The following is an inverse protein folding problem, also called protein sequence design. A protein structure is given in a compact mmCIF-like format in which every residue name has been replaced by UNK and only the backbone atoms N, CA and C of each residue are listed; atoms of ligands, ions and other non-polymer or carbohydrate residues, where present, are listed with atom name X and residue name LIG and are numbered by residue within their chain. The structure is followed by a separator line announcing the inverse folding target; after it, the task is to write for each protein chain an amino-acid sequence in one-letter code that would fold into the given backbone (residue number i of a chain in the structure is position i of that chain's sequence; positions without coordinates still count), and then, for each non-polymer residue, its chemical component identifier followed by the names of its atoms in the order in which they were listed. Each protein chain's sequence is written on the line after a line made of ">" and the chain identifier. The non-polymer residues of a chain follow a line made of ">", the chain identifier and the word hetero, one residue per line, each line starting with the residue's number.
data_IF_391792814804
#
_entry.id   IF_391792814804
#
_cell.length_a   1.000
_cell.length_b   1.000
_cell.length_c   1.000
_cell.angle_alpha   90.00
_cell.angle_beta   90.00
_cell.angle_gamma   90.00
#
_symmetry.space_group_name_H-M   'P 1'
#
loop_
_entity.id
_entity.type
_entity.pdbx_description
1 polymer ?
#
# COMPACT_ATOMS: atom_id res chain seq x y z
N UNK A 1 -16.58 12.33 11.32
CA UNK A 1 -16.47 11.11 11.30
C UNK A 1 -15.68 10.60 9.81
N UNK A 2 -14.33 10.44 10.22
CA UNK A 2 -13.24 10.60 9.33
C UNK A 2 -13.02 9.35 8.52
N UNK A 3 -14.22 8.31 8.72
CA UNK A 3 -13.86 7.22 8.65
C UNK A 3 -14.54 7.25 7.41
N UNK A 4 -15.64 8.17 6.86
CA UNK A 4 -16.19 7.66 5.91
C UNK A 4 -16.10 8.21 4.36
N UNK A 5 -14.43 9.17 4.66
CA UNK A 5 -14.13 9.59 3.70
C UNK A 5 -13.42 8.81 2.30
N UNK A 6 -12.38 8.34 3.26
CA UNK A 6 -11.48 7.13 1.88
C UNK A 6 -12.20 6.26 1.50
N UNK A 7 -13.76 5.80 2.33
CA UNK A 7 -14.31 4.42 1.68
C UNK A 7 -15.58 5.26 0.95
N UNK A 8 -15.84 6.60 0.83
CA UNK A 8 -16.73 7.38 0.12
C UNK A 8 -15.57 7.45 -1.11
N UNK A 9 -14.68 8.15 -1.13
CA UNK A 9 -13.76 8.19 -1.77
C UNK A 9 -13.26 6.92 -2.51
N UNK A 10 -13.21 5.66 -2.23
CA UNK A 10 -13.20 4.60 -3.23
C UNK A 10 -14.54 4.21 -4.11
N UNK A 11 -15.53 4.37 -3.47
CA UNK A 11 -17.19 3.76 -3.95
C UNK A 11 -16.92 4.53 -5.13
N UNK A 12 -16.75 6.22 -4.65
CA UNK A 12 -16.60 7.50 -5.85
C UNK A 12 -16.07 7.00 -7.34
N UNK A 13 -14.52 6.56 -6.62
CA UNK A 13 -13.74 5.84 -8.41
C UNK A 13 -14.20 4.93 -8.72
N UNK A 14 -14.64 3.65 -7.79
CA UNK A 14 -15.41 2.72 -8.72
C UNK A 14 -16.35 3.13 -9.73
N UNK A 15 -17.24 3.90 -9.36
CA UNK A 15 -18.36 4.73 -10.26
C UNK A 15 -17.72 5.38 -11.28
N UNK A 16 -17.05 6.45 -10.96
CA UNK A 16 -16.23 7.40 -11.90
C UNK A 16 -14.57 7.44 -12.03
N UNK A 17 -14.32 6.09 -12.54
CA UNK A 17 -12.30 6.10 -12.96
C UNK A 17 -11.82 7.22 -13.48
N UNK A 18 -12.23 8.55 -13.70
CA UNK A 18 -11.73 9.59 -14.18
C UNK A 18 -11.30 10.52 -13.14
N UNK A 19 -11.83 10.41 -11.96
CA UNK A 19 -11.68 10.80 -10.60
C UNK A 19 -9.68 9.90 -9.91
N UNK A 20 -9.23 9.06 -10.51
CA UNK A 20 -8.31 8.68 -10.32
C UNK A 20 -6.79 9.30 -10.63
N UNK A 21 -6.86 9.96 -11.70
CA UNK A 21 -5.68 11.17 -11.56
C UNK A 21 -5.38 12.14 -10.58
N UNK A 22 -6.52 12.75 -10.36
CA UNK A 22 -6.65 13.78 -9.42
C UNK A 22 -6.65 13.07 -7.58
N UNK A 23 -6.63 11.94 -7.28
CA UNK A 23 -6.78 11.30 -6.12
C UNK A 23 -5.00 11.07 -6.01
N UNK A 24 -4.74 10.06 -7.18
CA UNK A 24 -3.16 10.38 -6.86
C UNK A 24 -2.23 11.52 -7.00
N UNK A 25 -2.71 12.85 -7.06
CA UNK A 25 -1.94 13.98 -6.69
C UNK A 25 -2.64 14.77 -5.72
N UNK A 26 -3.67 14.41 -5.07
CA UNK A 26 -3.88 14.94 -3.68
C UNK A 26 -3.57 13.99 -2.47
N UNK A 27 -3.49 14.67 -1.19
CA UNK A 27 -3.07 13.67 0.04
C UNK A 27 -4.28 12.61 0.08
N UNK A 28 -3.33 11.77 0.76
CA UNK A 28 -4.85 10.84 1.56
C UNK A 28 -5.85 11.08 1.79
N UNK A 29 -6.45 10.39 1.53
CA UNK A 29 -7.87 10.97 2.98
C UNK A 29 -7.33 10.51 4.15
N UNK A 30 -8.36 11.40 4.50
CA UNK A 30 -8.63 10.60 6.22
C UNK A 30 -8.92 8.89 6.33
N UNK A 31 -8.12 8.46 6.86
CA UNK A 31 -10.03 6.84 7.51
C UNK A 31 -8.79 5.69 6.03
N UNK A 32 -7.91 5.92 5.54
CA UNK A 32 -7.08 5.37 4.73
C UNK A 32 -7.19 3.65 5.61
N UNK A 33 -7.02 3.87 6.51
CA UNK A 33 -6.72 2.42 7.14
C UNK A 33 -8.37 1.47 7.34
N UNK A 34 -9.30 1.82 7.09
CA UNK A 34 -10.68 1.31 7.02
C UNK A 34 -10.92 0.54 5.39
N UNK A 35 -10.18 1.75 5.01
CA UNK A 35 -10.14 0.34 3.24
C UNK A 35 -9.20 -0.50 3.05
N UNK A 36 -8.27 0.02 4.18
CA UNK A 36 -6.95 -2.18 3.89
C UNK A 36 -7.75 -2.33 4.73
N UNK A 37 -8.81 -2.51 6.05
CA UNK A 37 -9.46 -3.40 6.26
C UNK A 37 -10.59 -3.91 5.91
N UNK A 38 -11.06 -3.45 4.91
CA UNK A 38 -12.08 -3.58 4.33
C UNK A 38 -11.32 -5.22 3.09
N UNK A 39 -10.05 -4.65 2.02
CA UNK A 39 -9.52 -5.29 1.44
C UNK A 39 -9.00 -6.80 2.29
N UNK A 40 -8.12 -6.42 3.54
CA UNK A 40 -7.94 -7.18 4.15
C UNK A 40 -9.29 -8.92 4.83
N UNK A 41 -10.27 -8.13 4.97
CA UNK A 41 -11.25 -9.37 5.52
C UNK A 41 -11.67 -9.47 6.61
N UNK A 42 -11.78 -7.80 7.08
CA UNK A 42 -12.28 -7.53 8.59
C UNK A 42 -13.54 -7.73 8.83
N UNK A 43 -13.97 -9.26 8.48
CA UNK A 43 -15.84 -9.56 8.67
C UNK A 43 -16.55 -8.73 9.62
N UNK A 44 -16.36 -8.55 10.68
CA UNK A 44 -17.09 -7.78 11.96
C UNK A 44 -16.99 -6.20 11.24
N UNK A 45 -15.95 -5.82 10.94
CA UNK A 45 -15.86 -4.30 10.34
C UNK A 45 -16.77 -4.11 9.12
N UNK A 46 -16.62 -5.07 8.47
CA UNK A 46 -17.37 -5.20 6.91
C UNK A 46 -19.17 -5.15 7.10
N UNK A 47 -19.35 -5.99 8.42
CA UNK A 47 -20.48 -5.88 8.39
C UNK A 47 -21.34 -5.23 9.05
N UNK A 48 -20.67 -4.06 10.21
CA UNK A 48 -20.83 -2.85 10.60
C UNK A 48 -21.24 -1.47 9.60
N UNK A 49 -19.82 -1.60 8.68
CA UNK A 49 -20.03 -0.76 7.21
C UNK A 49 -21.47 -1.03 6.30
N UNK A 50 -21.57 -2.25 6.13
CA UNK A 50 -22.74 -2.54 5.67
C UNK A 50 -24.00 -2.11 6.18
N UNK A 51 -24.10 -2.36 7.42
CA UNK A 51 -25.56 -2.02 7.93
C UNK A 51 -25.61 -0.30 8.00
N UNK A 52 -24.12 0.21 8.24
CA UNK A 52 -24.47 2.22 8.57
C UNK A 52 -24.56 2.87 6.63
N UNK A 53 -24.22 1.73 5.84
CA UNK A 53 -23.93 2.72 4.43
C UNK A 53 -24.99 1.78 3.63
N UNK A 54 -25.63 1.38 4.32
CA UNK A 54 -26.79 0.11 2.91
C UNK A 54 -25.90 -0.41 1.61
N UNK A 55 -24.61 -0.51 1.65
CA UNK A 55 -23.73 -1.04 0.78
C UNK A 55 -23.49 -2.84 0.57
N UNK A 56 -23.63 -3.19 -0.42
CA UNK A 56 -23.24 -4.76 -0.22
C UNK A 56 -21.74 -4.58 0.01
N UNK A 57 -21.24 -5.59 0.61
CA UNK A 57 -19.96 -6.31 1.18
C UNK A 57 -18.66 -6.63 -0.40
N UNK A 58 -19.66 -6.87 -1.11
CA UNK A 58 -18.91 -7.11 -2.41
C UNK A 58 -18.71 -5.78 -3.47
N UNK A 59 -19.60 -5.03 -3.04
CA UNK A 59 -18.81 -3.34 -3.79
C UNK A 59 -18.10 -2.70 -2.58
N UNK A 60 -18.38 -3.06 -1.10
CA UNK A 60 -17.15 -2.24 -0.44
C UNK A 60 -15.55 -3.03 -1.08
N UNK A 61 -15.29 -4.20 -1.22
CA UNK A 61 -14.58 -5.05 -1.13
C UNK A 61 -14.10 -4.80 -2.70
N UNK A 62 -14.56 -4.50 -3.85
CA UNK A 62 -14.40 -4.24 -5.14
C UNK A 62 -13.64 -2.75 -5.18
N UNK A 63 -14.27 -2.04 -4.41
CA UNK A 63 -14.18 -0.29 -4.46
C UNK A 63 -12.41 -0.50 -3.91
N UNK A 64 -12.53 -0.56 -2.60
CA UNK A 64 -11.30 -0.66 -1.77
C UNK A 64 -10.13 -1.52 -2.64
N UNK A 65 -10.26 -2.61 -3.24
CA UNK A 65 -9.47 -3.23 -4.19
C UNK A 65 -8.91 -2.03 -4.93
N UNK A 66 -9.85 -1.83 -5.80
CA UNK A 66 -9.28 -0.77 -7.00
C UNK A 66 -9.00 0.11 -6.49
N UNK A 67 -9.17 1.20 -5.63
CA UNK A 67 -8.30 2.13 -5.13
C UNK A 67 -6.98 2.01 -4.57
N UNK A 68 -6.87 1.01 -3.74
CA UNK A 68 -5.65 0.69 -3.03
C UNK A 68 -4.67 0.31 -4.62
N UNK A 69 -5.22 -0.31 -5.87
CA UNK A 69 -4.57 -0.66 -6.95
C UNK A 69 -4.19 0.24 -7.45
N UNK A 70 -5.17 1.29 -7.83
CA UNK A 70 -4.83 2.63 -8.37
C UNK A 70 -4.34 4.06 -7.83
N UNK A 71 -4.96 4.02 -6.72
CA UNK A 71 -4.55 5.09 -5.61
C UNK A 71 -3.10 5.33 -4.77
N UNK A 72 -3.24 3.72 -4.49
CA UNK A 72 -1.75 3.35 -2.88
C UNK A 72 -0.91 3.08 -4.24
N UNK A 73 -1.28 2.21 -5.21
CA UNK A 73 -0.12 1.19 -5.74
C UNK A 73 0.37 1.42 -7.13
N UNK A 74 -0.09 3.10 -7.25
CA UNK A 74 0.30 3.00 -8.58
C UNK A 74 1.89 3.45 -8.69
N UNK A 75 2.32 2.93 -10.42
CA UNK A 75 3.61 3.60 -10.62
C UNK A 75 3.76 5.09 -10.55
N UNK A 76 4.78 4.82 -9.60
CA UNK A 76 5.08 6.28 -9.25
C UNK A 76 4.86 6.88 -7.83
N UNK A 77 3.78 6.03 -7.46
CA UNK A 77 3.45 6.18 -5.52
C UNK A 77 4.92 6.09 -5.16
N UNK A 78 5.02 7.34 -3.84
CA UNK A 78 5.98 7.26 -3.02
C UNK A 78 5.75 6.08 -2.32
N UNK A 79 7.18 5.74 -1.35
CA UNK A 79 6.89 4.44 -0.79
C UNK A 79 5.80 5.22 0.61
N UNK A 80 5.63 6.37 1.20
CA UNK A 80 4.68 5.97 2.06
C UNK A 80 3.07 5.97 1.62
N UNK A 81 2.56 6.21 0.41
CA UNK A 81 1.39 6.52 -0.17
C UNK A 81 0.86 4.46 -0.41
N UNK A 82 2.67 4.11 -1.15
CA UNK A 82 2.68 2.66 -1.15
C UNK A 82 2.31 1.73 0.41
N UNK A 83 2.17 2.26 1.51
CA UNK A 83 1.54 2.04 2.72
C UNK A 83 0.46 2.18 3.11
N UNK A 84 -0.55 3.13 2.61
CA UNK A 84 -1.47 3.87 2.96
C UNK A 84 -1.23 5.08 3.99
N UNK A 85 -0.16 5.76 4.13
CA UNK A 85 0.24 6.44 4.85
C UNK A 85 0.85 7.96 4.69
N UNK A 86 1.43 8.93 5.43
CA UNK A 86 2.06 9.95 5.60
C UNK A 86 3.20 9.96 6.11
N UNK A 87 4.14 11.08 5.91
CA UNK A 87 5.73 11.12 6.85
C UNK A 87 5.12 11.13 8.20
N UNK A 88 3.89 11.68 9.16
CA UNK A 88 3.77 12.16 9.91
C UNK A 88 3.36 10.90 10.75
N UNK A 89 2.84 9.58 10.20
CA UNK A 89 2.00 8.15 10.85
C UNK A 89 2.96 7.87 11.43
N UNK A 90 3.24 6.87 12.77
CA UNK A 90 3.95 6.05 13.33
C UNK A 90 4.19 4.65 12.75
N UNK A 91 5.47 4.23 13.05
CA UNK A 91 5.79 3.32 12.12
C UNK A 91 5.18 1.95 12.90
N UNK A 92 4.69 2.22 13.87
CA UNK A 92 3.31 0.99 14.53
C UNK A 92 2.52 1.23 13.48
N UNK A 93 1.67 2.19 12.74
CA UNK A 93 0.80 2.39 12.05
C UNK A 93 1.06 2.15 10.70
N UNK A 94 2.31 2.36 10.04
CA UNK A 94 2.30 1.61 8.68
C UNK A 94 2.70 0.36 9.08
N UNK A 95 3.20 -0.15 10.26
CA UNK A 95 3.30 -1.47 10.46
C UNK A 95 1.95 -2.86 9.97
N UNK A 96 0.92 -1.38 10.69
CA UNK A 96 -0.16 -2.07 10.84
C UNK A 96 -0.94 -1.86 9.52
N UNK A 97 -1.05 -1.00 8.72
CA UNK A 97 -0.92 -0.63 7.06
C UNK A 97 -0.68 -2.19 6.17
N UNK A 98 0.96 -2.17 6.35
CA UNK A 98 1.57 -3.15 5.88
C UNK A 98 1.39 -4.43 5.57
N UNK A 99 0.95 -5.00 7.16
CA UNK A 99 0.03 -6.73 7.57
C UNK A 99 -1.44 -6.28 6.56
N UNK A 100 -2.44 -5.28 6.69
CA UNK A 100 -3.46 -5.47 6.20
C UNK A 100 -3.03 -5.73 4.38
N UNK A 101 -2.25 -4.82 3.91
CA UNK A 101 -2.25 -4.67 2.54
C UNK A 101 -1.45 -6.32 1.86
N UNK A 102 -0.65 -7.12 3.37
CA UNK A 102 0.00 -8.20 2.68
C UNK A 102 -0.79 -9.14 2.67
N UNK A 103 -1.71 -9.38 4.01
CA UNK A 103 -2.96 -10.08 4.15
C UNK A 103 -3.85 -10.18 2.48
N UNK A 104 -4.17 -9.27 2.31
CA UNK A 104 -4.73 -9.14 0.77
C UNK A 104 -4.04 -9.54 -0.24
N UNK A 105 -3.13 -9.17 -0.25
CA UNK A 105 -1.68 -9.59 -1.38
C UNK A 105 -1.18 -10.73 -1.77
N UNK A 106 -1.93 -11.62 -0.53
CA UNK A 106 -0.91 -13.06 -0.85
C UNK A 106 -0.93 -14.40 -1.45
N UNK A 107 -0.21 -14.63 -1.83
CA UNK A 107 0.08 -15.24 -3.48
C UNK A 107 -0.24 -16.52 -3.47
N UNK A 108 -0.56 -17.50 -2.16
CA UNK A 108 -2.07 -18.46 -1.97
C UNK A 108 -3.19 -18.54 -2.55
N UNK A 109 -3.68 -17.01 -2.83
CA UNK A 109 -4.52 -16.98 -3.64
C UNK A 109 -5.12 -16.67 -4.97
N UNK A 110 -3.77 -17.66 -5.77
CA UNK A 110 -3.32 -17.75 -7.14
C UNK A 110 -2.18 -16.51 -7.56
N UNK A 111 -1.90 -17.65 -8.13
CA UNK A 111 -0.20 -16.86 -9.06
C UNK A 111 -0.38 -16.03 -10.05
N UNK A 112 -1.03 -14.51 -9.58
CA UNK A 112 -1.17 -13.62 -10.73
C UNK A 112 0.20 -12.78 -10.66
N UNK A 113 1.30 -12.60 -11.43
CA UNK A 113 2.24 -11.49 -11.84
C UNK A 113 2.05 -10.14 -11.32
N UNK A 114 1.07 -9.97 -11.87
CA UNK A 114 -0.04 -8.60 -11.44
C UNK A 114 -0.09 -8.44 -9.67
N UNK A 115 -0.42 -9.53 -9.04
CA UNK A 115 -0.54 -8.68 -7.76
C UNK A 115 0.91 -9.36 -6.84
N UNK A 116 1.92 -10.22 -7.27
CA UNK A 116 2.95 -10.00 -6.96
C UNK A 116 3.87 -8.80 -7.14
N UNK A 117 3.83 -8.19 -8.44
CA UNK A 117 4.40 -6.65 -8.10
C UNK A 117 4.09 -5.89 -7.08
N UNK A 118 2.48 -5.81 -6.61
CA UNK A 118 1.98 -5.07 -5.88
C UNK A 118 2.61 -5.05 -5.02
N UNK A 119 2.63 -6.80 -4.48
CA UNK A 119 3.34 -7.17 -2.81
C UNK A 119 4.57 -6.88 -3.09
N UNK A 120 5.80 -6.47 -3.73
CA UNK A 120 6.95 -6.44 -3.84
C UNK A 120 6.77 -4.72 -4.00
N UNK A 121 5.98 -3.37 -4.10
CA UNK A 121 5.52 -2.53 -3.85
C UNK A 121 6.06 -2.32 -2.32
N UNK A 122 5.02 -2.86 -2.14
CA UNK A 122 4.49 -3.18 -0.45
C UNK A 122 5.57 -3.10 0.63
N UNK A 123 6.11 -4.33 0.29
CA UNK A 123 7.25 -5.21 0.85
C UNK A 123 8.62 -3.93 1.18
N UNK A 124 8.79 -3.36 -0.77
CA UNK A 124 10.15 -2.52 -0.54
C UNK A 124 10.09 -1.38 0.27
N UNK A 125 8.48 -0.62 0.13
CA UNK A 125 8.49 0.38 1.37
C UNK A 125 8.38 0.24 2.92
N UNK A 126 8.16 -0.64 2.75
CA UNK A 126 8.06 -1.41 4.38
C UNK A 126 9.41 -1.44 4.40
N UNK A 127 10.78 -2.16 3.77
CA UNK A 127 11.70 -2.47 4.27
C UNK A 127 13.08 -1.16 4.56
N UNK A 128 12.18 -0.12 4.14
CA UNK A 128 12.78 1.50 3.75
C UNK A 128 12.56 2.38 4.99
N UNK A 129 11.36 2.17 4.79
CA UNK A 129 10.93 3.17 5.88
C UNK A 129 10.61 2.60 7.32
N UNK A 130 10.73 1.60 7.74
CA UNK A 130 10.64 0.72 9.29
C UNK A 130 12.40 0.95 9.69
N UNK A 131 13.23 1.31 9.19
CA UNK A 131 13.98 1.28 9.19
C UNK A 131 14.72 3.55 9.68
N UNK A 132 14.91 3.97 10.23
CA UNK A 132 15.02 5.45 10.82
C UNK A 132 16.17 5.72 9.66
N UNK A 133 16.78 5.31 10.16
CA UNK A 133 18.68 5.77 8.37
C UNK A 133 18.10 5.72 7.15
N UNK A 134 17.12 4.59 6.97
CA UNK A 134 16.94 4.55 6.00
C UNK A 134 15.79 5.78 4.71
N UNK A 135 14.68 5.64 6.23
CA UNK A 135 13.90 6.31 5.81
C UNK A 135 14.12 8.42 6.24
N UNK A 136 15.27 8.46 7.01
CA UNK A 136 16.04 9.79 7.29
C UNK A 136 16.41 9.78 5.17
N UNK A 137 17.15 8.97 4.77
CA UNK A 137 17.89 9.11 3.51
C UNK A 137 16.41 9.04 2.27
N UNK A 138 15.92 8.36 2.43
CA UNK A 138 14.45 8.01 1.93
C UNK A 138 14.24 9.55 1.54
N UNK A 139 13.22 10.68 2.81
CA UNK A 139 12.73 12.03 3.22
C UNK A 139 13.80 12.75 2.77
N UNK A 140 15.18 12.97 2.95
CA UNK A 140 16.08 13.87 2.45
C UNK A 140 15.79 13.68 0.62
N UNK A 141 16.01 12.40 0.29
CA UNK A 141 15.98 12.57 -1.26
C UNK A 141 14.54 13.19 -1.90
N UNK A 142 13.64 12.95 -1.07
CA UNK A 142 12.13 13.27 -1.29
C UNK A 142 11.99 14.79 -1.46
N UNK A 143 12.72 15.66 -0.42
CA UNK A 143 12.38 16.78 -0.24
C UNK A 143 13.69 17.35 -1.66
N UNK A 144 14.70 16.84 -1.79
CA UNK A 144 15.56 17.61 -3.17
C UNK A 144 14.73 17.09 -4.29
N UNK A 145 14.53 16.56 -4.79
CA UNK A 145 13.39 15.98 -6.06
C UNK A 145 11.91 17.34 -5.89
N UNK A 146 11.25 17.63 -4.60
CA UNK A 146 10.54 18.78 -4.48
C UNK A 146 11.07 19.95 -4.84
N UNK A 147 11.85 20.40 -4.46
CA UNK A 147 12.83 21.74 -4.55
C UNK A 147 13.77 21.82 -5.71
N UNK A 148 13.67 21.22 -7.10
CA UNK A 148 14.30 21.19 -8.30
C UNK A 148 13.23 21.47 -8.99
N UNK A 149 12.62 22.65 -9.29
CA UNK A 149 11.41 23.57 -10.44
C UNK A 149 11.79 23.39 -11.67
N UNK A 150 11.85 22.58 -12.58
CA UNK A 150 11.87 22.75 -13.99
C UNK A 150 12.83 21.92 -15.18
N UNK A 151 12.54 20.10 -14.80
CA UNK A 151 14.02 19.72 -15.93
C UNK A 151 12.90 18.32 -15.58
N UNK A 152 11.79 17.74 -15.53
CA UNK A 152 11.50 16.67 -15.41
C UNK A 152 10.23 16.95 -16.32
N UNK A 153 10.00 16.82 -17.31
CA UNK A 153 9.42 16.83 -18.61
C UNK A 153 10.26 15.99 -19.61
N UNK A 154 10.22 14.59 -19.53
CA UNK A 154 10.96 13.94 -20.32
C UNK A 154 10.61 12.54 -19.93
N UNK A 155 9.40 12.08 -20.78
CA UNK A 155 9.32 10.32 -20.69
C UNK A 155 11.01 9.52 -20.97
N UNK A 156 11.44 8.81 -20.27
CA UNK A 156 12.16 7.46 -20.44
C UNK A 156 11.87 6.50 -20.78
N UNK A 157 11.58 6.80 -22.72
CA UNK A 157 11.39 4.80 -22.92
C UNK A 157 12.86 4.30 -22.68
N UNK A 158 13.12 3.20 -22.20
CA UNK A 158 14.26 2.29 -22.33
C UNK A 158 15.12 2.97 -21.16
N UNK A 159 14.90 2.19 -19.80
CA UNK A 159 16.04 1.70 -19.03
C UNK A 159 16.84 0.73 -19.00
N UNK A 160 17.28 0.47 -20.14
CA UNK A 160 18.69 -0.20 -20.15
C UNK A 160 20.12 0.27 -19.94
N UNK A 161 21.03 -0.46 -19.09
CA UNK A 161 21.88 0.18 -18.43
C UNK A 161 22.26 1.08 -17.20
N UNK A 162 22.07 0.50 -16.32
CA UNK A 162 22.49 0.87 -15.31
C UNK A 162 22.07 0.32 -14.12
N UNK A 163 22.97 -0.81 -13.20
CA UNK A 163 22.62 -1.28 -12.18
C UNK A 163 22.80 -0.13 -11.05
N UNK A 164 22.19 -0.05 -10.54
CA UNK A 164 21.67 0.32 -9.12
C UNK A 164 21.20 -1.13 -8.66
N UNK A 165 22.17 -1.54 -7.96
CA UNK A 165 21.50 -3.20 -7.36
C UNK A 165 20.60 -2.59 -5.63
N UNK A 166 19.52 -2.57 -6.46
CA UNK A 166 18.40 -2.91 -5.60
C UNK A 166 18.57 -4.06 -4.73
N UNK A 167 18.92 -3.94 -3.30
CA UNK A 167 18.77 -5.75 -3.24
C UNK A 167 18.06 -6.11 -2.76
N UNK A 168 17.17 -6.93 -4.01
CA UNK A 168 16.12 -7.69 -3.95
C UNK A 168 16.69 -8.72 -2.93
N UNK A 169 15.92 -8.89 -1.53
CA UNK A 169 15.94 -9.94 -0.89
C UNK A 169 15.87 -11.14 -1.55
N UNK A 170 17.24 -11.75 -1.02
CA UNK A 170 17.27 -13.64 -1.78
C UNK A 170 15.65 -13.99 -1.64
N UNK A 171 15.68 -15.21 -2.50
CA UNK A 171 14.16 -15.72 -2.28
C UNK A 171 14.10 -16.62 -0.94
N UNK A 172 14.90 -16.89 -0.44
CA UNK A 172 14.89 -17.65 1.18
C UNK A 172 14.55 -16.48 2.21
N UNK A 173 14.93 -15.23 2.18
CA UNK A 173 14.56 -13.72 2.84
C UNK A 173 13.16 -13.22 3.03
N UNK A 174 12.97 -13.48 1.44
CA UNK A 174 11.32 -13.50 1.69
C UNK A 174 10.78 -14.48 1.79
N UNK A 175 10.69 -15.60 1.57
CA UNK A 175 9.87 -16.96 1.75
C UNK A 175 9.72 -16.70 3.57
N UNK A 176 10.97 -16.69 4.30
CA UNK A 176 11.16 -16.59 5.99
C UNK A 176 10.10 -15.26 6.43
N UNK A 177 10.58 -13.63 5.82
CA UNK A 177 9.60 -12.78 6.19
C UNK A 177 8.04 -13.39 5.96
N UNK A 178 7.63 -13.91 4.86
CA UNK A 178 6.08 -13.93 4.76
C UNK A 178 5.68 -15.30 5.40
N UNK A 179 6.27 -16.13 6.18
CA UNK A 179 6.12 -17.11 7.10
C UNK A 179 6.47 -16.63 8.37
N UNK A 180 7.24 -15.68 8.45
CA UNK A 180 7.01 -15.02 9.95
C UNK A 180 5.85 -14.05 10.21
N UNK A 181 5.17 -13.38 8.75
CA UNK A 181 4.22 -12.72 8.74
C UNK A 181 2.86 -13.38 8.71
N UNK A 182 3.04 -15.23 8.26
CA UNK A 182 1.44 -15.93 8.38
C UNK A 182 1.53 -15.97 10.06
N UNK A 183 2.88 -16.04 10.67
CA UNK A 183 2.64 -16.28 12.10
C UNK A 183 2.11 -15.48 12.51
N UNK A 184 2.78 -14.19 12.43
CA UNK A 184 1.65 -12.91 13.22
C UNK A 184 0.48 -12.26 12.88
N UNK A 185 -0.45 -13.05 11.68
CA UNK A 185 -1.43 -12.90 11.02
C UNK A 185 -2.00 -14.38 11.61
N UNK A 186 -1.98 -14.78 11.82
CA UNK A 186 -2.42 -16.85 12.57
C UNK A 186 -2.76 -16.15 14.06
N UNK A 187 -1.72 -15.18 15.14
CA UNK A 187 -1.48 -14.87 16.58
C UNK A 187 -0.69 -16.11 16.89
N UNK A 188 0.53 -16.42 16.40
CA UNK A 188 1.32 -17.57 16.16
C UNK A 188 2.71 -16.84 16.57
N UNK A 189 3.37 -16.77 17.71
CA UNK A 189 4.32 -16.10 18.00
C UNK A 189 5.72 -17.05 16.74
N UNK A 190 6.18 -16.11 16.39
CA UNK A 190 7.14 -16.74 15.28
C UNK A 190 8.56 -17.38 16.45
N UNK A 191 8.88 -18.36 16.15
CA UNK A 191 10.18 -18.75 16.45
C UNK A 191 11.52 -18.18 16.69
N UNK A 192 11.90 -17.94 17.89
CA UNK A 192 12.97 -17.21 18.21
C UNK A 192 14.40 -18.45 17.18
N UNK A 193 14.54 -16.91 16.57
CA UNK A 193 15.77 -17.60 15.55
C UNK A 193 16.83 -16.73 16.30
#
# INVERSE_FOLDING_TARGET
>A
MAADVAIKSAIDMLILPSRVKAARAEPLPAGIEDVLRIVAGDEPFIADLVRATGREAETLHQAAAFYIEQVLLHPGADMYRNLGSSPQVSTQDMRRNMALLMAWLHPDKGVNSARQALAHRVMEAWHTLSNEARRGEYDANLAQNMQVPGLHSRQDPHHEAGLRTYHVPSPSKRRRMLENLRAFLLGQRPPLA
#
